data_IF_535587650874
#
_entry.id   IF_535587650874
#
_cell.length_a   1.000
_cell.length_b   1.000
_cell.length_c   1.000
_cell.angle_alpha   90.00
_cell.angle_beta   90.00
_cell.angle_gamma   90.00
#
_symmetry.space_group_name_H-M   'P 1'
#
loop_
_entity.id
_entity.type
_entity.pdbx_description
1 polymer ?
#
# COMPACT_ATOMS: atom_id res chain seq x y z
N UNK A 1 -45.60 29.94 13.46
CA UNK A 1 -45.49 29.51 12.40
C UNK A 1 -43.92 29.48 12.12
N UNK A 2 -42.87 29.27 12.57
CA UNK A 2 -41.89 28.08 12.40
C UNK A 2 -40.72 28.28 11.08
N UNK A 3 -39.75 28.72 11.91
CA UNK A 3 -38.67 27.81 11.54
C UNK A 3 -38.30 26.93 10.38
N UNK A 4 -37.73 28.18 9.92
CA UNK A 4 -36.69 27.71 8.56
C UNK A 4 -35.39 28.17 8.70
N UNK A 5 -34.29 28.13 9.22
CA UNK A 5 -33.23 26.95 9.66
C UNK A 5 -32.23 27.26 8.71
N UNK A 6 -31.40 27.64 10.35
CA UNK A 6 -29.81 27.72 9.57
C UNK A 6 -29.23 26.95 8.14
N UNK A 7 -28.83 28.10 7.36
CA UNK A 7 -27.79 27.95 6.53
C UNK A 7 -26.58 26.83 7.26
N UNK A 8 -26.29 25.63 7.18
CA UNK A 8 -25.10 25.03 7.55
C UNK A 8 -23.96 25.39 7.06
N UNK A 9 -23.12 25.85 7.83
CA UNK A 9 -22.02 25.86 8.02
C UNK A 9 -21.14 24.72 6.93
N UNK A 10 -20.64 24.22 6.33
CA UNK A 10 -20.17 23.30 5.35
C UNK A 10 -18.80 23.43 5.89
N UNK A 11 -18.32 21.80 6.66
CA UNK A 11 -16.98 21.73 6.92
C UNK A 11 -16.15 21.51 5.72
N UNK A 12 -15.24 22.76 5.98
CA UNK A 12 -14.33 22.41 4.73
C UNK A 12 -13.23 21.27 5.17
N UNK A 13 -13.32 20.40 4.78
CA UNK A 13 -12.55 18.97 5.00
C UNK A 13 -11.36 19.72 4.63
N UNK A 14 -10.39 19.45 5.47
CA UNK A 14 -8.87 19.43 5.27
C UNK A 14 -8.66 18.44 3.96
N UNK A 15 -7.27 19.23 3.17
CA UNK A 15 -6.60 18.55 2.34
C UNK A 15 -6.42 17.71 2.63
N UNK A 16 -6.89 16.07 2.28
CA UNK A 16 -6.74 14.75 2.71
C UNK A 16 -4.89 14.17 1.80
N UNK A 17 -4.57 14.22 2.60
CA UNK A 17 -3.33 14.33 1.94
C UNK A 17 -3.18 12.93 1.09
N UNK A 18 -3.19 13.04 0.10
CA UNK A 18 -3.77 11.70 -0.65
C UNK A 18 -1.95 11.30 -0.63
N UNK A 19 -1.72 10.01 0.31
CA UNK A 19 -0.54 9.22 0.51
C UNK A 19 -0.38 8.25 -0.66
N UNK A 20 0.36 8.94 -1.45
CA UNK A 20 0.48 8.03 -2.83
C UNK A 20 0.94 6.73 -2.46
N UNK A 21 -0.19 5.49 -2.28
CA UNK A 21 0.69 4.53 -2.00
C UNK A 21 0.97 4.01 -3.15
N UNK A 22 2.77 3.97 -2.64
CA UNK A 22 3.96 3.79 -3.61
C UNK A 22 3.76 1.84 -4.02
N UNK A 23 3.08 2.15 -5.21
CA UNK A 23 2.88 0.50 -5.72
C UNK A 23 4.49 -0.10 -6.83
N UNK A 24 4.98 -0.82 -6.34
CA UNK A 24 5.66 -1.56 -7.44
C UNK A 24 5.31 -3.13 -7.96
N UNK A 25 6.17 -3.16 -8.88
CA UNK A 25 5.84 -4.35 -9.71
C UNK A 25 6.31 -5.52 -10.17
N UNK A 26 6.18 -6.83 -10.23
CA UNK A 26 6.77 -7.52 -10.35
C UNK A 26 8.05 -7.99 -9.12
N UNK A 27 8.97 -9.07 -9.64
CA UNK A 27 9.47 -9.32 -8.61
C UNK A 27 10.83 -8.36 -8.35
N UNK A 28 11.37 -7.72 -9.46
CA UNK A 28 12.13 -6.70 -9.49
C UNK A 28 11.91 -5.81 -8.33
N UNK A 29 10.47 -4.89 -8.53
CA UNK A 29 9.85 -4.23 -7.53
C UNK A 29 10.14 -4.84 -5.73
N UNK A 30 9.59 -5.60 -5.27
CA UNK A 30 10.43 -6.11 -4.53
C UNK A 30 12.13 -6.49 -4.19
N UNK A 31 12.73 -6.29 -4.71
CA UNK A 31 14.58 -6.02 -4.76
C UNK A 31 14.60 -4.87 -4.62
N UNK A 32 13.75 -3.77 -5.54
CA UNK A 32 14.13 -2.79 -5.25
C UNK A 32 13.74 -2.44 -3.47
N UNK A 33 12.02 -2.60 -3.05
CA UNK A 33 11.97 -2.08 -1.72
C UNK A 33 13.07 -2.69 -1.14
N UNK A 34 13.41 -4.07 -0.55
CA UNK A 34 14.41 -4.72 0.35
C UNK A 34 15.80 -4.52 -0.30
N UNK A 35 16.13 -3.66 -1.14
CA UNK A 35 16.99 -3.39 -1.47
C UNK A 35 18.12 -4.45 -1.95
N UNK A 36 17.71 -5.59 -2.14
CA UNK A 36 17.93 -7.68 -2.27
C UNK A 36 18.57 -8.19 -3.33
N UNK A 37 18.63 -8.98 -3.51
CA UNK A 37 19.23 -9.61 -5.01
C UNK A 37 17.56 -10.32 -5.39
N UNK A 38 17.91 -10.62 -6.43
CA UNK A 38 16.16 -11.34 -7.33
C UNK A 38 16.01 -12.71 -6.46
N UNK A 39 17.18 -13.35 -6.29
CA UNK A 39 17.16 -14.46 -5.39
C UNK A 39 16.58 -14.51 -4.26
N UNK A 40 16.75 -13.44 -3.51
CA UNK A 40 16.30 -12.90 -2.51
C UNK A 40 14.71 -12.49 -2.18
N UNK A 41 14.63 -11.66 -3.09
CA UNK A 41 13.15 -11.49 -3.87
C UNK A 41 11.99 -12.80 -3.44
N UNK A 42 12.82 -13.30 -4.52
CA UNK A 42 12.05 -14.55 -4.58
C UNK A 42 11.93 -15.37 -3.29
N UNK A 43 12.99 -15.54 -2.50
CA UNK A 43 12.69 -16.27 -1.24
C UNK A 43 11.97 -15.11 -0.30
N UNK A 44 11.46 -13.88 0.04
CA UNK A 44 10.94 -13.20 0.18
C UNK A 44 9.55 -13.42 0.02
N UNK A 45 9.09 -13.60 -1.55
CA UNK A 45 7.92 -14.01 -1.84
C UNK A 45 7.29 -15.05 -1.65
N UNK A 46 8.52 -16.42 -1.42
CA UNK A 46 8.56 -17.50 -1.36
C UNK A 46 7.80 -17.87 0.22
N UNK A 47 8.55 -17.14 0.80
CA UNK A 47 8.02 -17.49 2.47
C UNK A 47 6.96 -17.10 3.14
N UNK A 48 5.85 -16.22 2.07
CA UNK A 48 5.05 -15.29 2.77
C UNK A 48 4.65 -14.47 3.83
N UNK A 49 5.74 -13.84 3.75
CA UNK A 49 5.99 -12.66 4.80
C UNK A 49 4.92 -11.70 4.24
N UNK A 50 5.00 -11.29 3.13
CA UNK A 50 4.62 -10.04 2.78
C UNK A 50 3.42 -10.58 1.41
N UNK A 51 3.16 -11.51 2.18
CA UNK A 51 1.91 -11.82 1.20
C UNK A 51 0.55 -10.83 0.73
N UNK A 52 -0.17 -10.37 2.02
CA UNK A 52 -0.78 -9.60 2.56
C UNK A 52 -0.39 -8.19 1.35
N UNK A 53 0.42 -7.73 1.36
CA UNK A 53 1.33 -6.68 0.40
C UNK A 53 1.00 -6.94 -1.05
N UNK A 54 0.85 -8.39 -1.42
CA UNK A 54 1.40 -8.31 -2.64
C UNK A 54 -0.08 -8.91 -3.41
N UNK A 55 -0.94 -8.68 -4.18
CA UNK A 55 -1.83 -8.56 -4.74
C UNK A 55 -0.87 -9.44 -6.75
N UNK A 56 -1.68 -10.33 -6.54
CA UNK A 56 -1.31 -11.17 -8.02
C UNK A 56 -2.71 -11.25 -9.08
N UNK A 57 -2.34 -10.94 -10.55
CA UNK A 57 -3.27 -11.90 -10.90
C UNK A 57 -2.64 -12.04 -12.02
N UNK A 58 -1.94 -13.55 -12.30
CA UNK A 58 -1.72 -14.23 -12.89
C UNK A 58 -0.01 -14.00 -13.12
N UNK A 59 0.75 -13.65 -13.67
CA UNK A 59 2.03 -13.38 -13.88
C UNK A 59 2.52 -11.47 -13.26
N UNK A 60 1.43 -11.28 -13.36
CA UNK A 60 1.54 -9.71 -12.93
C UNK A 60 1.24 -9.89 -11.93
N UNK A 61 1.98 -9.23 -10.65
CA UNK A 61 2.81 -8.99 -8.93
C UNK A 61 2.52 -7.77 -9.15
N UNK A 62 1.56 -7.13 -8.15
CA UNK A 62 1.46 -5.33 -7.63
C UNK A 62 2.00 -5.67 -6.30
N UNK A 63 2.95 -4.75 -5.67
CA UNK A 63 3.27 -4.77 -4.42
C UNK A 63 2.95 -3.60 -3.82
N UNK A 64 2.30 -3.29 -2.64
CA UNK A 64 2.18 -2.03 -1.78
C UNK A 64 3.61 -1.84 -1.06
N UNK A 65 4.03 -1.25 -1.36
CA UNK A 65 5.69 -0.89 -0.57
C UNK A 65 5.22 -0.31 0.60
N UNK A 66 4.49 0.50 1.46
CA UNK A 66 4.30 0.67 3.11
C UNK A 66 3.95 -0.47 3.29
N UNK A 67 2.59 -1.72 3.06
CA UNK A 67 2.41 -2.54 3.29
C UNK A 67 3.21 -3.47 4.15
N UNK A 68 4.44 -3.66 2.23
CA UNK A 68 5.10 -4.91 2.64
C UNK A 68 6.38 -4.54 3.58
N UNK A 69 7.08 -3.40 3.95
CA UNK A 69 7.64 -2.79 4.65
C UNK A 69 7.59 -3.15 6.40
N UNK A 70 5.78 -2.89 6.52
CA UNK A 70 5.29 -3.04 7.76
C UNK A 70 5.22 -4.78 7.55
N UNK A 71 5.36 -5.07 7.53
CA UNK A 71 4.76 -6.93 7.51
C UNK A 71 6.28 -7.37 7.08
N UNK A 72 7.16 -6.64 6.91
CA UNK A 72 8.58 -7.22 6.93
C UNK A 72 9.28 -7.21 8.65
N UNK A 73 9.14 -5.89 9.13
CA UNK A 73 9.37 -5.93 10.35
C UNK A 73 8.69 -5.93 11.37
N UNK A 74 7.28 -6.90 11.14
CA UNK A 74 6.86 -7.53 12.45
C UNK A 74 6.99 -8.97 12.57
N UNK A 75 8.06 -9.62 13.48
CA UNK A 75 8.57 -10.37 13.11
C UNK A 75 7.63 -11.66 14.33
#
# INVERSE_FOLDING_TARGET
MELLESAKEAPKQAPQEVKEHRKVYGIAGIAQIFNCSMTTANRIKRSGRIDRAITQHGRIIVVDVELALELFNNK
#
